data_IF_154516736820
#
_entry.id   IF_154516736820
#
_cell.length_a   1.000
_cell.length_b   1.000
_cell.length_c   1.000
_cell.angle_alpha   90.00
_cell.angle_beta   90.00
_cell.angle_gamma   90.00
#
_symmetry.space_group_name_H-M   'P 1'
#
loop_
_entity.id
_entity.type
_entity.pdbx_description
1 polymer ?
#
# COMPACT_ATOMS: atom_id res chain seq x y z
N UNK A 1 -5.70 -11.49 20.82
CA UNK A 1 -6.44 -11.22 19.29
C UNK A 1 -7.03 -9.48 19.49
N UNK A 2 -6.30 -8.69 19.20
CA UNK A 2 -6.79 -7.49 18.46
C UNK A 2 -7.58 -7.13 17.27
N UNK A 3 -8.25 -6.25 17.18
CA UNK A 3 -9.18 -5.34 16.01
C UNK A 3 -8.48 -5.10 14.86
N UNK A 4 -6.98 -4.52 15.41
CA UNK A 4 -6.05 -3.85 15.11
C UNK A 4 -5.38 -4.65 14.01
N UNK A 5 -5.32 -6.25 14.87
CA UNK A 5 -4.68 -7.27 13.61
C UNK A 5 -5.07 -7.73 12.90
N UNK A 6 -6.27 -7.90 13.06
CA UNK A 6 -7.30 -7.82 12.07
C UNK A 6 -7.63 -6.99 10.72
N UNK A 7 -7.33 -5.44 11.16
CA UNK A 7 -7.91 -4.59 10.42
C UNK A 7 -6.25 -4.95 9.33
N UNK A 8 -5.01 -4.61 9.86
CA UNK A 8 -3.73 -4.57 9.34
C UNK A 8 -3.70 -6.15 8.41
N UNK A 9 -4.50 -6.92 8.93
CA UNK A 9 -4.31 -8.02 7.54
C UNK A 9 -5.50 -7.81 6.86
N UNK A 10 -6.30 -7.10 6.79
CA UNK A 10 -7.20 -7.10 6.14
C UNK A 10 -6.58 -5.82 4.77
N UNK A 11 -6.15 -4.70 5.50
CA UNK A 11 -5.30 -3.81 4.73
C UNK A 11 -4.26 -4.53 3.83
N UNK A 12 -3.92 -5.12 4.12
CA UNK A 12 -2.80 -6.39 3.72
C UNK A 12 -3.09 -7.04 2.61
N UNK A 13 -4.27 -7.48 2.56
CA UNK A 13 -5.14 -8.87 2.18
C UNK A 13 -6.01 -7.35 0.48
N UNK A 14 -6.28 -6.34 0.71
CA UNK A 14 -6.65 -5.07 -0.12
C UNK A 14 -6.02 -4.86 -1.08
N UNK A 15 -4.39 -4.95 -0.50
CA UNK A 15 -3.27 -4.42 -1.90
C UNK A 15 -2.77 -5.22 -2.22
N UNK A 16 -2.64 -6.53 -1.25
CA UNK A 16 -2.20 -7.78 -2.26
C UNK A 16 -3.31 -7.93 -3.75
N UNK A 17 -4.66 -8.33 -3.43
CA UNK A 17 -5.50 -8.50 -4.50
C UNK A 17 -5.37 -7.07 -5.57
N UNK A 18 -4.91 -5.81 -5.12
CA UNK A 18 -5.07 -4.93 -5.79
C UNK A 18 -4.00 -4.89 -6.99
N UNK A 19 -2.70 -5.12 -6.38
CA UNK A 19 -1.44 -5.66 -7.47
C UNK A 19 -1.46 -7.03 -8.36
N UNK A 20 -2.75 -8.24 -7.45
CA UNK A 20 -3.01 -9.19 -8.24
C UNK A 20 -3.54 -8.87 -9.64
N UNK A 21 -4.36 -7.95 -10.00
CA UNK A 21 -4.62 -7.24 -10.93
C UNK A 21 -3.46 -6.52 -11.90
N UNK A 22 -3.79 -6.77 -13.51
CA UNK A 22 -3.11 -5.47 -14.18
C UNK A 22 -3.51 -4.20 -14.39
N UNK A 23 -2.43 -3.88 -14.34
CA UNK A 23 -2.06 -2.04 -14.29
C UNK A 23 -3.55 -1.43 -14.94
N UNK A 24 -3.75 -1.60 -15.74
CA UNK A 24 -4.81 -1.33 -16.58
C UNK A 24 -6.24 -1.16 -15.60
N UNK A 25 -6.87 -2.49 -15.51
CA UNK A 25 -7.80 -3.36 -14.40
C UNK A 25 -7.78 -2.86 -13.11
N UNK A 26 -6.77 -1.62 -12.49
CA UNK A 26 -6.59 -1.37 -10.84
C UNK A 26 -7.44 -0.76 -10.87
N UNK A 27 -8.43 -0.77 -9.50
CA UNK A 27 -9.23 0.42 -9.33
C UNK A 27 -8.67 0.49 -7.72
N UNK A 28 -7.64 1.69 -7.95
CA UNK A 28 -7.27 2.33 -6.86
C UNK A 28 -8.11 2.85 -6.00
N UNK A 29 -8.79 3.71 -6.28
CA UNK A 29 -9.94 4.29 -5.89
C UNK A 29 -10.74 3.43 -4.64
N UNK A 30 -11.18 2.39 -5.55
CA UNK A 30 -12.42 1.30 -4.79
C UNK A 30 -11.12 0.81 -3.54
N UNK A 31 -9.71 0.53 -3.92
CA UNK A 31 -9.08 -0.20 -2.99
C UNK A 31 -8.59 0.87 -1.88
N UNK A 32 -8.48 1.80 -1.71
CA UNK A 32 -8.02 3.01 -0.92
C UNK A 32 -9.50 3.63 -0.30
N UNK A 33 -10.52 3.40 -1.17
CA UNK A 33 -11.41 3.52 -0.27
C UNK A 33 -11.94 3.01 0.46
N UNK A 34 -11.65 1.52 0.75
CA UNK A 34 -12.01 -0.09 1.68
C UNK A 34 -10.87 0.46 2.86
N UNK A 35 -9.87 0.64 2.69
CA UNK A 35 -9.10 0.87 3.34
C UNK A 35 -9.20 2.26 4.56
N UNK A 36 -9.85 3.69 4.22
CA UNK A 36 -10.00 4.84 4.41
C UNK A 36 -11.27 4.50 5.86
N UNK A 37 -11.94 3.50 4.72
CA UNK A 37 -12.95 3.26 6.06
C UNK A 37 -12.76 2.16 7.22
N UNK A 38 -11.74 1.55 7.11
CA UNK A 38 -10.70 0.99 8.30
C UNK A 38 -10.27 2.05 9.01
N UNK A 39 -9.42 2.79 8.26
CA UNK A 39 -9.34 4.18 9.25
C UNK A 39 -9.88 4.98 10.19
N UNK A 40 -11.11 5.27 9.37
CA UNK A 40 -12.42 6.09 9.88
C UNK A 40 -12.64 5.54 10.71
N UNK A 41 -12.78 3.93 11.44
CA UNK A 41 -13.15 3.72 12.93
C UNK A 41 -12.13 3.99 13.83
N UNK A 42 -10.95 4.67 13.26
CA UNK A 42 -9.58 4.62 14.45
C UNK A 42 -9.65 6.92 14.60
N UNK A 43 -10.98 7.03 14.28
CA UNK A 43 -10.85 8.72 13.88
C UNK A 43 -10.06 9.39 13.12
N UNK A 44 -9.58 8.48 11.82
CA UNK A 44 -8.65 9.49 11.23
C UNK A 44 -9.42 9.43 9.86
N UNK A 45 -9.27 10.64 9.16
CA UNK A 45 -10.02 10.58 8.17
C UNK A 45 -8.92 10.90 6.67
N UNK A 46 -8.89 10.06 5.99
CA UNK A 46 -7.98 9.87 4.99
C UNK A 46 -9.25 9.58 3.56
N UNK A 47 -9.09 10.46 2.30
CA UNK A 47 -9.56 10.37 1.24
C UNK A 47 -8.92 9.78 0.32
N UNK A 48 -9.71 8.43 -0.54
CA UNK A 48 -8.69 7.60 -0.93
C UNK A 48 -7.52 8.35 -2.06
N UNK A 49 -7.66 9.46 -2.73
CA UNK A 49 -6.38 10.09 -3.44
C UNK A 49 -5.12 10.39 -2.31
N UNK A 50 -5.30 10.35 -0.92
CA UNK A 50 -4.33 11.04 0.03
C UNK A 50 -4.29 9.93 0.27
N UNK A 51 -4.76 8.49 0.34
CA UNK A 51 -3.47 7.37 0.90
C UNK A 51 -2.90 7.02 -0.46
N UNK A 52 -3.89 7.03 -1.84
CA UNK A 52 -3.08 6.76 -2.54
C UNK A 52 -1.70 7.32 -2.67
N UNK A 53 -1.60 8.51 -2.33
CA UNK A 53 -0.32 9.93 -2.50
C UNK A 53 0.78 9.06 -1.62
N UNK A 54 0.46 8.34 0.01
CA UNK A 54 1.37 8.08 0.68
C UNK A 54 1.73 7.03 0.48
N UNK A 55 0.83 5.75 -0.45
CA UNK A 55 1.70 4.28 -1.04
C UNK A 55 1.89 4.82 -2.12
N UNK A 56 2.35 6.02 -3.03
CA UNK A 56 3.01 6.06 -3.78
C UNK A 56 4.14 6.70 -3.26
N UNK A 57 4.65 7.60 -1.84
CA UNK A 57 5.66 7.99 -1.84
C UNK A 57 6.62 6.79 -1.06
N UNK A 58 5.85 5.37 -0.29
CA UNK A 58 6.35 4.58 -0.11
C UNK A 58 6.76 3.20 -0.55
N UNK A 59 6.20 3.34 -2.23
CA UNK A 59 7.02 2.57 -3.20
C UNK A 59 8.14 3.76 -4.09
N UNK A 60 8.19 4.81 -4.03
CA UNK A 60 9.17 5.68 -4.19
C UNK A 60 9.98 5.76 -3.24
N UNK A 61 10.36 5.24 -2.26
CA UNK A 61 11.36 5.00 -1.15
C UNK A 61 12.44 3.45 -1.91
N UNK A 62 11.42 2.70 -1.86
CA UNK A 62 12.37 1.67 -2.80
C UNK A 62 12.63 1.92 -3.90
N UNK A 63 12.20 2.32 -4.81
CA UNK A 63 13.06 3.31 -5.80
C UNK A 63 14.33 3.90 -5.83
N UNK A 64 14.18 4.71 -5.06
CA UNK A 64 15.23 5.38 -4.46
C UNK A 64 16.41 5.20 -3.67
N UNK A 65 16.44 3.81 -2.85
CA UNK A 65 17.22 3.28 -2.25
C UNK A 65 18.22 2.37 -2.91
N UNK A 66 17.86 2.20 -4.85
CA UNK A 66 18.53 1.48 -5.18
C UNK A 66 19.13 2.41 -6.63
N UNK A 67 20.42 2.34 -7.05
CA UNK A 67 20.74 3.17 -8.28
C UNK A 67 20.13 2.65 -9.38
N UNK A 68 19.51 3.67 -10.12
CA UNK A 68 18.69 3.39 -11.29
C UNK A 68 18.90 2.49 -12.64
N UNK A 69 20.44 2.70 -12.15
CA UNK A 69 20.83 1.88 -13.43
C UNK A 69 21.13 0.28 -13.13
N UNK A 70 20.20 0.05 -11.76
CA UNK A 70 19.87 -1.19 -11.01
C UNK A 70 18.84 -1.79 -11.54
N UNK A 71 17.56 -0.79 -12.00
CA UNK A 71 16.53 -0.91 -11.66
C UNK A 71 15.80 -1.94 -13.16
N UNK A 72 15.38 -2.50 -12.78
CA UNK A 72 15.04 -4.30 -13.71
C UNK A 72 13.53 -4.26 -13.92
N UNK A 73 13.00 -3.14 -14.38
CA UNK A 73 11.28 -2.55 -14.40
C UNK A 73 11.14 -3.75 -15.44
N UNK A 74 11.51 -4.31 -16.29
CA UNK A 74 10.94 -5.84 -17.54
C UNK A 74 10.76 -7.21 -16.53
N UNK A 75 11.82 -7.23 -14.94
CA UNK A 75 11.43 -8.23 -14.51
C UNK A 75 10.31 -8.45 -13.87
N UNK A 76 9.36 -9.62 -13.51
CA UNK A 76 8.28 -9.29 -12.86
C UNK A 76 9.11 -9.30 -11.07
N UNK A 77 9.90 -10.20 -11.08
CA UNK A 77 10.12 -10.64 -9.91
C UNK A 77 10.56 -9.25 -8.86
N UNK A 78 11.45 -8.37 -10.06
CA UNK A 78 11.74 -7.02 -9.48
C UNK A 78 10.77 -5.81 -9.08
N UNK A 79 9.64 -6.28 -9.80
CA UNK A 79 8.51 -5.17 -9.72
C UNK A 79 7.35 -5.91 -8.51
N UNK A 80 7.46 -7.08 -8.46
CA UNK A 80 7.03 -7.54 -6.77
C UNK A 80 7.85 -7.33 -5.58
N UNK A 81 8.87 -7.05 -5.73
CA UNK A 81 9.64 -6.73 -4.66
C UNK A 81 9.53 -5.27 -4.28
N UNK A 82 9.26 -4.11 -5.37
CA UNK A 82 8.94 -3.07 -4.89
C UNK A 82 7.38 -3.04 -4.49
N UNK A 83 6.75 -3.55 -4.87
CA UNK A 83 5.07 -3.68 -4.34
C UNK A 83 4.91 -4.24 -2.96
N UNK A 84 5.50 -5.07 -2.27
CA UNK A 84 6.05 -5.95 -1.49
C UNK A 84 6.49 -4.74 -0.13
N UNK A 85 7.09 -4.33 -0.61
CA UNK A 85 8.36 -3.22 -0.06
C UNK A 85 6.78 -1.93 0.40
N UNK A 86 5.93 -1.36 -0.50
CA UNK A 86 5.53 -0.19 -0.06
C UNK A 86 4.24 -0.79 0.61
N UNK A 87 3.87 -2.27 -0.03
CA UNK A 87 2.57 -2.67 0.93
C UNK A 87 2.87 -2.46 2.75
N UNK A 88 4.11 -3.09 3.02
CA UNK A 88 4.75 -3.07 4.29
C UNK A 88 5.16 -1.75 4.82
N UNK A 89 5.49 -0.88 3.97
CA UNK A 89 5.93 0.69 4.33
C UNK A 89 4.74 1.35 4.75
N UNK A 90 3.35 1.36 4.01
CA UNK A 90 2.29 1.36 3.88
C UNK A 90 1.85 0.31 5.42
N UNK A 91 1.84 -0.37 5.40
CA UNK A 91 1.08 -0.81 7.11
C UNK A 91 1.51 -0.26 7.87
N UNK A 92 2.99 -0.01 7.97
CA UNK A 92 3.82 0.57 9.49
C UNK A 92 3.40 2.00 9.29
N UNK A 93 2.69 2.74 8.54
CA UNK A 93 2.32 3.87 8.31
C UNK A 93 1.17 4.33 8.60
N UNK A 94 0.15 2.96 8.51
CA UNK A 94 -0.95 3.24 9.21
C UNK A 94 -1.34 2.77 10.49
N UNK A 95 -0.42 1.78 10.86
CA UNK A 95 0.10 1.69 12.96
C UNK A 95 0.95 2.57 13.28
N UNK A 96 1.49 3.77 12.58
CA UNK A 96 1.28 4.79 13.34
C UNK A 96 0.66 5.70 13.55
N UNK A 97 0.02 5.80 12.65
CA UNK A 97 -1.60 6.83 12.34
C UNK A 97 -2.37 6.41 14.01
N UNK A 98 -2.67 5.32 13.90
CA UNK A 98 -3.88 4.41 14.91
C UNK A 98 -3.26 4.39 16.15
N UNK A 99 -2.09 4.69 16.47
CA UNK A 99 -1.19 4.29 17.55
C UNK A 99 -0.82 5.47 18.46
#
# INVERSE_FOLDING_TARGET
>A
MTTLQNDMNEITSILCKTFEVSGIERNYDDSFGKIGKILYRYGINYNPKELRIVFTLCMQEFFESIPQEQWKLNDPSFVKQSERYAINKFKNWVVDQVT
#
